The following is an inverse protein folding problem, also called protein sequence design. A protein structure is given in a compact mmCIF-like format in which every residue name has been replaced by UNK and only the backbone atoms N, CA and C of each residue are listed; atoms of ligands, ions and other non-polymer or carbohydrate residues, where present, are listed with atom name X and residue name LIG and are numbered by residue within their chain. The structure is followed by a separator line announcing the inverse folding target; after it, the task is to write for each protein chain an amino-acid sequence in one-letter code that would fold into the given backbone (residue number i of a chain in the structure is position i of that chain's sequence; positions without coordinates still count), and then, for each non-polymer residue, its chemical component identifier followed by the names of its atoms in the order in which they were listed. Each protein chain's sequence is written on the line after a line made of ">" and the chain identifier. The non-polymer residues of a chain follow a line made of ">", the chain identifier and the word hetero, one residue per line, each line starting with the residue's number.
data_IF_862670014274
#
_entry.id   IF_862670014274
#
_cell.length_a   1.000
_cell.length_b   1.000
_cell.length_c   1.000
_cell.angle_alpha   90.00
_cell.angle_beta   90.00
_cell.angle_gamma   90.00
#
_symmetry.space_group_name_H-M   'P 1'
#
loop_
_entity.id
_entity.type
_entity.pdbx_description
1 polymer ?
#
# COMPACT_ATOMS: atom_id res chain seq x y z
N UNK A 1 -8.70 4.65 -9.81
CA UNK A 1 -9.70 4.42 -8.72
C UNK A 1 -8.72 2.43 -8.82
N UNK A 2 -8.53 1.73 -7.70
CA UNK A 2 -8.17 0.87 -7.40
C UNK A 2 -8.81 0.27 -6.42
N UNK A 3 -9.22 -1.30 -6.56
CA UNK A 3 -10.17 -2.58 -5.60
C UNK A 3 -9.26 -2.69 -4.85
N UNK A 4 -7.86 -3.41 -5.06
CA UNK A 4 -7.00 -3.74 -4.37
C UNK A 4 -6.10 -2.73 -3.45
N UNK A 5 -5.23 -2.49 -4.22
CA UNK A 5 -4.15 -1.53 -3.89
C UNK A 5 -3.91 -0.19 -5.08
N UNK A 6 -3.37 0.73 -4.21
CA UNK A 6 -2.30 1.54 -4.35
C UNK A 6 -0.35 2.04 -3.79
N UNK A 7 0.12 0.89 -4.84
CA UNK A 7 1.87 0.60 -4.71
C UNK A 7 2.24 2.20 -5.19
N UNK A 8 3.23 2.63 -4.41
CA UNK A 8 4.69 3.36 -5.11
C UNK A 8 6.25 2.36 -4.71
N UNK A 9 6.59 2.51 -5.61
CA UNK A 9 8.07 1.54 -6.34
C UNK A 9 8.76 1.95 -6.82
N UNK A 10 9.99 2.39 -6.26
CA UNK A 10 11.19 2.65 -6.93
C UNK A 10 11.24 1.99 -8.51
N UNK A 11 11.45 3.02 -8.96
CA UNK A 11 12.05 2.61 -10.49
C UNK A 11 13.34 2.60 -10.95
N UNK A 12 13.62 1.58 -11.73
CA UNK A 12 14.87 1.29 -12.59
C UNK A 12 16.57 0.91 -11.40
N UNK A 13 17.59 2.18 -10.77
CA UNK A 13 18.31 1.22 -9.47
C UNK A 13 17.92 0.56 -8.68
N UNK A 14 18.42 0.20 -7.98
CA UNK A 14 18.43 -1.07 -6.85
C UNK A 14 18.81 -0.02 -6.12
N UNK A 15 18.11 1.12 -5.46
CA UNK A 15 18.11 2.26 -4.24
C UNK A 15 17.22 2.00 -3.52
N UNK A 16 17.05 2.59 -2.13
CA UNK A 16 16.08 2.66 -1.49
C UNK A 16 15.37 4.29 -1.57
N UNK A 17 14.56 4.18 -1.44
CA UNK A 17 13.62 5.73 -1.88
C UNK A 17 13.21 6.07 0.31
N UNK A 18 12.88 7.46 0.25
CA UNK A 18 12.50 8.07 1.17
C UNK A 18 11.05 8.17 0.84
N UNK A 19 10.26 8.21 1.52
CA UNK A 19 8.92 8.14 1.48
C UNK A 19 8.27 9.05 2.77
N UNK A 20 7.60 10.31 2.94
CA UNK A 20 6.97 10.69 4.15
C UNK A 20 5.43 10.14 3.64
N UNK A 21 5.32 9.89 4.78
CA UNK A 21 3.60 9.38 4.60
C UNK A 21 2.96 9.96 5.93
N UNK A 22 1.77 10.79 5.54
CA UNK A 22 0.87 11.86 6.42
C UNK A 22 -0.47 11.04 6.21
N UNK A 23 -1.08 11.00 7.76
CA UNK A 23 -2.70 10.94 7.69
C UNK A 23 -3.20 12.02 8.55
N UNK A 24 -4.51 12.27 7.54
CA UNK A 24 -5.38 13.54 7.75
C UNK A 24 -4.09 14.92 7.88
N UNK A 25 -3.28 15.25 7.39
CA UNK A 25 -1.80 16.29 7.33
C UNK A 25 -0.88 15.94 7.86
N UNK A 26 -1.20 15.12 9.23
CA UNK A 26 -0.06 14.86 10.12
C UNK A 26 0.71 14.02 9.76
N UNK A 27 2.63 13.74 10.12
CA UNK A 27 3.26 12.92 9.51
C UNK A 27 3.30 11.50 10.61
N UNK A 28 2.41 10.73 9.95
CA UNK A 28 2.86 9.48 10.53
C UNK A 28 4.22 8.93 10.69
N UNK A 29 4.73 8.74 9.24
CA UNK A 29 5.82 8.34 9.37
C UNK A 29 7.03 8.47 8.15
N UNK A 30 8.34 8.50 8.56
CA UNK A 30 9.48 8.40 6.82
C UNK A 30 9.64 7.17 6.75
N UNK A 31 9.02 6.26 5.91
CA UNK A 31 9.89 5.18 5.53
C UNK A 31 11.36 4.87 4.49
N UNK A 32 12.00 4.71 4.58
CA UNK A 32 13.17 3.91 3.79
C UNK A 32 12.97 2.46 3.22
N UNK A 33 12.38 2.34 2.40
CA UNK A 33 12.04 1.39 1.41
C UNK A 33 11.93 1.68 0.24
N UNK A 34 11.93 0.36 -0.74
CA UNK A 34 11.80 0.03 -1.94
C UNK A 34 10.51 0.50 -2.43
N UNK A 35 10.41 0.76 -1.51
CA UNK A 35 7.87 0.90 -1.83
C UNK A 35 7.10 1.31 -0.66
N UNK A 36 5.84 1.40 -0.73
CA UNK A 36 4.73 1.62 0.18
C UNK A 36 3.11 0.97 -0.73
N UNK A 37 3.29 0.35 -0.15
CA UNK A 37 1.75 -0.24 -0.40
C UNK A 37 0.56 0.08 0.97
N UNK A 38 -0.81 0.98 -0.28
CA UNK A 38 -1.72 1.37 0.43
C UNK A 38 -3.14 0.19 0.08
N UNK A 39 -3.20 -0.81 1.21
CA UNK A 39 -3.98 -1.55 0.49
C UNK A 39 -5.76 -1.15 1.54
N UNK A 40 -6.83 -1.74 0.20
CA UNK A 40 -7.72 -2.25 0.72
C UNK A 40 -8.38 -3.27 1.60
N UNK A 41 -8.91 -4.23 2.23
CA UNK A 41 -9.35 -5.17 3.00
C UNK A 41 -8.97 -6.03 2.08
N UNK A 42 -9.70 -6.10 0.87
CA UNK A 42 -9.98 -6.88 -0.33
C UNK A 42 -8.27 -7.08 -1.46
N UNK A 43 -7.59 -6.29 -1.01
CA UNK A 43 -6.33 -6.05 -1.44
C UNK A 43 -5.29 -6.86 -1.16
N UNK A 44 -5.68 -6.75 0.89
CA UNK A 44 -4.96 -7.25 2.15
C UNK A 44 -4.15 -8.98 1.62
N UNK A 45 -4.61 -9.66 0.91
CA UNK A 45 -4.35 -11.07 0.22
C UNK A 45 -3.34 -11.06 -0.43
N UNK A 46 -3.25 -9.58 -1.74
CA UNK A 46 -2.65 -9.53 -2.87
C UNK A 46 -1.21 -8.97 -2.42
N UNK A 47 -0.41 -7.86 -2.76
CA UNK A 47 0.81 -7.96 -2.88
C UNK A 47 1.03 -7.26 -1.49
N UNK A 48 -0.01 -6.89 -0.78
CA UNK A 48 0.08 -6.56 0.67
C UNK A 48 0.35 -7.70 1.69
N UNK A 49 0.02 -8.71 1.20
CA UNK A 49 0.39 -10.00 1.97
C UNK A 49 1.52 -10.49 1.92
N UNK A 50 2.41 -10.22 0.46
CA UNK A 50 3.66 -10.57 0.24
C UNK A 50 5.07 -9.88 0.86
N UNK A 51 4.17 -8.68 0.93
CA UNK A 51 5.14 -7.53 1.24
C UNK A 51 5.25 -7.60 2.70
N UNK A 52 4.39 -8.54 3.78
CA UNK A 52 5.02 -9.36 5.40
C UNK A 52 3.02 -8.07 5.89
N UNK A 53 2.37 -7.58 5.36
CA UNK A 53 1.24 -7.13 5.78
C UNK A 53 -0.05 -8.29 5.85
N UNK A 54 -0.83 -7.47 7.47
CA UNK A 54 -1.73 -8.13 7.73
C UNK A 54 -2.80 -8.79 6.51
N UNK A 55 -3.21 -10.01 6.86
CA UNK A 55 -4.27 -10.53 6.34
C UNK A 55 -5.72 -9.34 6.86
N UNK A 56 -6.68 -9.10 6.29
CA UNK A 56 -7.72 -8.59 6.55
C UNK A 56 -9.13 -8.84 5.69
N UNK A 57 -9.96 -9.11 6.92
CA UNK A 57 -11.64 -9.36 6.30
C UNK A 57 -12.21 -8.62 5.32
N UNK A 58 -12.61 -9.07 4.06
CA UNK A 58 -13.04 -8.27 3.11
C UNK A 58 -14.28 -6.65 3.42
N UNK A 59 -14.73 -7.33 4.66
CA UNK A 59 -15.87 -6.26 5.24
C UNK A 59 -15.42 -5.51 5.98
N UNK A 60 -14.18 -5.74 6.76
CA UNK A 60 -13.90 -4.23 7.08
C UNK A 60 -13.54 -3.13 6.91
N UNK A 61 -14.14 -1.74 7.74
CA UNK A 61 -13.53 -0.54 6.97
C UNK A 61 -12.30 0.21 7.77
N UNK A 62 -11.46 -0.20 6.91
CA UNK A 62 -9.84 -0.01 7.38
C UNK A 62 -9.09 0.32 6.06
N UNK A 63 -8.13 0.80 6.12
CA UNK A 63 -6.52 0.81 5.09
C UNK A 63 -5.67 0.48 5.59
N UNK A 64 -4.99 -0.28 4.83
CA UNK A 64 -3.55 -1.19 5.68
C UNK A 64 -2.79 0.01 4.73
N UNK A 65 -1.45 0.28 5.59
CA UNK A 65 -0.31 0.71 4.83
C UNK A 65 0.96 0.43 5.39
N UNK A 66 1.51 -0.87 4.11
CA UNK A 66 2.27 -2.05 4.19
C UNK A 66 4.48 -1.31 3.62
N UNK A 67 4.67 -1.14 4.17
CA UNK A 67 6.30 -0.40 3.48
C UNK A 67 6.91 -1.53 2.85
N UNK A 68 7.39 -1.88 1.62
CA UNK A 68 8.18 -2.90 0.83
C UNK A 68 9.57 -2.90 1.07
N UNK A 69 10.48 -4.19 1.99
CA UNK A 69 11.73 -4.06 1.98
C UNK A 69 12.02 -3.00 3.20
N UNK A 70 11.86 -2.55 3.64
CA UNK A 70 11.73 -1.21 4.97
C UNK A 70 13.17 -1.58 5.74
N UNK A 71 14.28 -0.81 5.87
CA UNK A 71 15.77 -0.87 6.33
C UNK A 71 15.32 -0.49 7.89
N UNK A 72 14.24 -0.11 8.19
CA UNK A 72 14.07 0.21 9.19
C UNK A 72 13.96 -1.34 10.12
N UNK A 73 14.67 -1.70 11.33
CA UNK A 73 14.24 -3.16 12.12
C UNK A 73 13.22 -2.98 12.62
N UNK A 74 12.14 -1.82 12.93
CA UNK A 74 10.96 -2.61 13.31
C UNK A 74 9.96 -1.61 12.44
N UNK A 75 9.52 -2.22 11.57
CA UNK A 75 8.67 -1.13 10.51
C UNK A 75 7.56 -2.40 10.61
N UNK A 76 6.31 -1.79 10.90
CA UNK A 76 5.11 -2.97 10.74
C UNK A 76 4.11 -2.19 10.31
N UNK A 77 3.33 -2.77 9.67
CA UNK A 77 2.50 -2.18 9.02
C UNK A 77 1.23 -1.39 9.70
N UNK A 78 0.78 -0.28 9.39
CA UNK A 78 -0.42 0.41 9.93
C UNK A 78 -1.44 -0.03 9.27
N UNK A 79 -2.71 0.04 10.82
CA UNK A 79 -4.40 -0.33 10.02
C UNK A 79 -4.74 1.30 10.77
N UNK A 80 -5.65 1.67 9.55
CA UNK A 80 -5.84 2.91 9.82
C UNK A 80 -7.91 2.61 9.48
N UNK A 81 -8.72 4.05 9.85
CA UNK A 81 -9.69 3.47 9.32
C UNK A 81 -9.80 4.10 7.56
N UNK A 82 -10.89 3.75 7.08
CA UNK A 82 -11.26 3.84 5.90
C UNK A 82 -11.71 5.11 5.60
N UNK A 83 -11.75 5.76 6.54
CA UNK A 83 -12.27 7.90 5.92
C UNK A 83 -10.95 8.61 6.05
N UNK A 84 -9.67 7.67 6.68
CA UNK A 84 -8.82 8.65 6.88
C UNK A 84 -8.01 8.86 5.47
N UNK A 85 -7.55 9.96 4.99
CA UNK A 85 -6.97 10.74 3.78
C UNK A 85 -5.03 10.25 4.34
N UNK A 86 -4.84 9.65 3.53
CA UNK A 86 -3.37 9.39 3.27
C UNK A 86 -2.51 10.48 2.16
N UNK A 87 -1.51 10.71 2.93
CA UNK A 87 -0.68 11.19 1.45
C UNK A 87 0.62 10.90 1.99
N UNK A 88 1.42 10.67 0.47
CA UNK A 88 2.39 9.90 0.79
C UNK A 88 3.37 10.92 -0.71
N UNK A 89 4.56 11.15 -0.14
CA UNK A 89 5.17 12.40 -0.57
C UNK A 89 6.40 11.40 -0.91
N UNK A 90 6.81 11.58 -1.94
CA UNK A 90 8.31 11.28 -2.79
C UNK A 90 8.99 11.87 -1.99
N UNK A 91 10.44 11.55 -1.25
CA UNK A 91 11.46 12.45 -1.24
C UNK A 91 12.26 12.78 -2.04
N UNK A 92 13.83 13.72 -1.69
CA UNK A 92 14.66 13.83 -2.69
C UNK A 92 15.47 12.33 -1.73
N UNK A 93 16.36 12.18 -2.67
CA UNK A 93 17.82 11.19 -2.38
C UNK A 93 18.79 11.85 -1.21
N UNK A 94 19.93 11.36 -1.19
CA UNK A 94 21.08 11.70 -0.17
C UNK A 94 21.77 12.72 -1.45
N UNK A 95 21.99 14.40 -0.52
CA UNK A 95 22.24 15.12 -1.37
C UNK A 95 21.39 15.90 -2.61
N UNK A 96 20.12 15.82 -2.40
CA UNK A 96 19.49 16.40 -2.76
C UNK A 96 18.81 15.55 -4.57
N UNK A 97 19.57 14.63 -4.30
CA UNK A 97 19.50 13.60 -5.48
C UNK A 97 17.76 13.60 -6.26
N UNK A 98 17.26 13.48 -7.86
CA UNK A 98 16.20 13.49 -7.36
C UNK A 98 15.70 11.91 -7.60
N UNK A 99 14.90 10.98 -6.85
CA UNK A 99 14.29 9.98 -7.09
C UNK A 99 13.21 9.52 -7.89
N UNK A 100 13.10 8.73 -8.65
CA UNK A 100 11.89 8.40 -9.31
C UNK A 100 11.01 7.09 -8.94
N UNK A 101 10.07 7.47 -8.96
CA UNK A 101 9.14 6.11 -8.89
C UNK A 101 7.88 5.79 -9.34
N UNK A 102 7.52 4.55 -9.29
CA UNK A 102 6.36 4.21 -10.18
C UNK A 102 5.33 4.13 -9.24
N UNK A 103 4.06 4.90 -9.21
CA UNK A 103 2.75 4.99 -8.66
C UNK A 103 1.94 3.75 -9.49
N UNK A 104 1.31 3.08 -9.21
CA UNK A 104 0.54 1.79 -9.65
C UNK A 104 -0.90 1.54 -8.63
N UNK A 105 -1.68 1.49 -9.87
CA UNK A 105 -3.25 0.67 -9.06
C UNK A 105 -3.54 -0.79 -9.58
N UNK A 106 -3.82 -1.46 -8.72
CA UNK A 106 -4.06 -2.95 -9.08
C UNK A 106 -2.99 -3.17 -10.00
N UNK A 107 -1.49 -3.38 -9.67
CA UNK A 107 -0.76 -4.64 -10.39
C UNK A 107 -0.51 -3.68 -11.53
N UNK A 108 -1.38 -2.53 -12.40
CA UNK A 108 -0.53 -1.83 -12.91
C UNK A 108 0.10 -0.55 -13.14
N UNK A 109 1.03 0.22 -13.64
CA UNK A 109 1.83 1.36 -13.56
C UNK A 109 1.13 2.32 -14.48
N UNK A 110 0.90 3.31 -13.37
CA UNK A 110 -0.53 4.16 -14.20
C UNK A 110 0.18 5.96 -14.31
N UNK A 111 1.25 6.22 -13.67
CA UNK A 111 2.20 7.44 -13.49
C UNK A 111 3.80 7.08 -13.31
N UNK A 112 4.43 7.79 -13.53
CA UNK A 112 5.95 8.19 -12.95
C UNK A 112 5.74 9.01 -11.86
N UNK A 113 6.47 9.48 -10.37
CA UNK A 113 6.65 10.14 -9.80
C UNK A 113 7.84 10.59 -9.69
N UNK A 114 8.37 11.74 -9.17
CA UNK A 114 9.85 12.49 -9.02
C UNK A 114 9.59 12.87 -7.49
N UNK A 115 10.89 13.21 -6.98
CA UNK A 115 11.25 13.88 -5.73
C UNK A 115 10.18 15.64 -5.27
N UNK A 116 9.92 15.20 -4.38
CA UNK A 116 8.70 16.27 -4.34
C UNK A 116 7.43 16.09 -4.84
N UNK A 117 6.90 15.47 -5.52
CA UNK A 117 5.67 14.58 -5.62
C UNK A 117 5.05 14.29 -4.50
N UNK A 118 3.50 14.71 -4.58
CA UNK A 118 2.59 13.85 -3.74
C UNK A 118 1.14 13.46 -4.08
N UNK A 119 1.01 12.02 -3.67
CA UNK A 119 -0.09 11.58 -4.22
C UNK A 119 -1.47 11.83 -3.06
N UNK A 120 -2.36 11.92 -3.05
CA UNK A 120 -3.73 12.03 -1.85
C UNK A 120 -4.21 10.51 -2.21
N UNK A 121 -4.26 9.99 -1.19
CA UNK A 121 -5.45 8.65 -1.11
C UNK A 121 -6.19 8.48 -0.69
N UNK A 122 -7.35 8.45 -0.88
CA UNK A 122 -8.60 8.26 0.01
C UNK A 122 -10.24 7.42 -0.27
N UNK A 123 -10.44 7.05 0.49
CA UNK A 123 -11.82 5.80 0.09
C UNK A 123 -12.57 6.92 -1.04
N UNK A 124 -12.74 5.82 -2.35
CA UNK A 124 -13.90 6.38 -3.32
C UNK A 124 -15.29 6.28 -2.98
N UNK A 125 -16.23 7.78 -3.38
CA UNK A 125 -17.57 7.64 -3.15
C UNK A 125 -17.61 6.31 -4.08
N UNK A 126 -17.68 5.79 -4.96
CA UNK A 126 -17.69 4.60 -5.55
C UNK A 126 -17.56 3.07 -5.20
N UNK A 127 -18.28 2.44 -4.90
CA UNK A 127 -18.19 0.95 -4.91
C UNK A 127 -18.43 0.31 -5.56
N UNK A 128 -17.23 -0.90 -5.65
CA UNK A 128 -17.23 -2.17 -6.42
C UNK A 128 -17.97 -3.55 -5.85
N UNK A 129 -19.12 -3.46 -6.38
CA UNK A 129 -19.87 -5.00 -6.10
C UNK A 129 -19.39 -6.36 -6.61
N UNK A 130 -18.60 -6.74 -5.84
CA UNK A 130 -17.89 -8.63 -5.60
C UNK A 130 -19.41 -9.38 -5.57
N UNK A 131 -19.93 -10.05 -6.34
CA UNK A 131 -20.46 -11.14 -6.62
C UNK A 131 -19.89 -12.44 -6.04
N UNK A 132 -20.41 -13.14 -5.05
CA UNK A 132 -19.84 -14.43 -4.21
C UNK A 132 -20.72 -15.52 -4.54
N UNK A 133 -19.71 -16.26 -6.00
CA UNK A 133 -20.89 -17.40 -6.47
C UNK A 133 -20.58 -18.27 -5.55
N UNK A 134 -19.18 -18.50 -4.66
CA UNK A 134 -19.44 -19.74 -3.55
C UNK A 134 -20.05 -19.77 -2.08
N UNK A 135 -20.74 -20.58 -1.46
CA UNK A 135 -21.05 -20.87 -0.75
C UNK A 135 -20.10 -20.57 1.05
N UNK A 136 -18.87 -21.14 0.48
CA UNK A 136 -17.25 -21.01 1.49
C UNK A 136 -17.15 -19.53 2.17
N UNK A 137 -16.77 -19.69 3.22
CA UNK A 137 -16.15 -18.21 4.07
C UNK A 137 -15.45 -17.85 3.79
N UNK A 138 -14.69 -16.83 4.23
CA UNK A 138 -13.46 -16.08 3.96
C UNK A 138 -13.04 -17.12 4.63
N UNK A 139 -13.11 -17.12 6.15
CA UNK A 139 -12.19 -18.22 7.04
C UNK A 139 -11.54 -19.54 5.73
N UNK A 140 -12.67 -20.11 5.70
CA UNK A 140 -11.60 -21.73 4.93
C UNK A 140 -11.01 -21.23 3.85
N UNK A 141 -11.36 -20.34 2.88
CA UNK A 141 -10.48 -19.47 1.65
C UNK A 141 -9.02 -19.60 2.63
N UNK A 142 -9.25 -18.36 2.84
CA UNK A 142 -7.81 -18.16 4.14
C UNK A 142 -7.41 -19.68 4.75
N UNK A 143 -7.84 -20.56 5.32
CA UNK A 143 -7.06 -21.34 6.01
C UNK A 143 -6.65 -22.47 4.56
N UNK A 144 -7.21 -22.26 3.41
CA UNK A 144 -6.55 -23.13 2.15
C UNK A 144 -5.28 -22.40 1.84
N UNK A 145 -5.51 -20.57 1.66
CA UNK A 145 -4.36 -20.38 0.93
C UNK A 145 -2.59 -20.43 2.11
N UNK A 146 -3.49 -20.31 3.49
CA UNK A 146 -1.99 -20.14 4.33
C UNK A 146 -1.31 -21.23 4.36
N UNK A 147 -2.44 -22.49 4.24
CA UNK A 147 -1.74 -23.69 4.23
C UNK A 147 -0.61 -24.03 3.61
N UNK A 148 -0.36 -23.49 2.40
CA UNK A 148 0.84 -22.90 1.32
C UNK A 148 0.34 -24.44 0.62
N UNK A 149 0.10 -24.33 -0.18
CA UNK A 149 0.68 -25.11 -1.94
C UNK A 149 1.83 -25.84 -1.82
#
# INVERSE_FOLDING_TARGET
>A
LAVNDIVLTREGNIRIVQFNVYVNGTLLNTYLADGVIISTPTGSTGYNLSAGGPVVEPTASIIVITPICSHALNTSSVVLSAEDVIEVEVCPGRYGRQEEVALCYDGAVRRKMVSGDRVCIRRAEETAKLIKLSKESFMKTMREKMKGN
#
